data_IF_197227717474
#
_entry.id   IF_197227717474
#
_cell.length_a   1.000
_cell.length_b   1.000
_cell.length_c   1.000
_cell.angle_alpha   90.00
_cell.angle_beta   90.00
_cell.angle_gamma   90.00
#
_symmetry.space_group_name_H-M   'P 1'
#
loop_
_entity.id
_entity.type
_entity.pdbx_description
1 polymer ?
#
# COMPACT_ATOMS: atom_id res chain seq x y z
N UNK A 1 30.21 -23.52 52.69
CA UNK A 1 29.68 -23.53 50.92
C UNK A 1 28.95 -23.03 50.41
N UNK A 2 29.52 -21.29 50.03
CA UNK A 2 28.69 -20.81 49.99
C UNK A 2 29.37 -19.94 48.26
N UNK A 3 28.74 -20.81 47.20
CA UNK A 3 29.18 -20.54 46.17
C UNK A 3 28.08 -19.83 45.31
N UNK A 4 27.48 -18.63 45.83
CA UNK A 4 26.35 -18.33 44.80
C UNK A 4 26.78 -16.55 45.18
N UNK A 5 26.76 -16.00 43.70
CA UNK A 5 26.53 -14.97 43.20
C UNK A 5 27.92 -14.00 42.96
N UNK A 6 28.81 -15.20 41.86
CA UNK A 6 29.92 -13.74 41.43
C UNK A 6 29.43 -14.12 39.78
N UNK A 7 28.29 -14.45 39.30
CA UNK A 7 28.34 -14.30 37.49
C UNK A 7 27.92 -13.12 37.81
N UNK A 8 29.37 -12.28 37.17
CA UNK A 8 29.34 -10.89 37.46
C UNK A 8 28.77 -9.83 36.71
N UNK A 9 28.24 -8.73 37.37
CA UNK A 9 27.73 -7.51 37.13
C UNK A 9 28.21 -7.18 36.06
N UNK A 10 29.30 -7.40 35.46
CA UNK A 10 30.01 -7.12 33.85
C UNK A 10 29.00 -8.19 32.62
N UNK A 11 28.27 -9.43 33.21
CA UNK A 11 27.51 -9.91 32.39
C UNK A 11 25.95 -9.82 32.16
N UNK A 12 25.62 -9.12 33.05
CA UNK A 12 24.37 -8.08 33.27
C UNK A 12 24.46 -6.22 32.22
N UNK A 13 25.82 -6.08 32.50
CA UNK A 13 25.48 -4.99 31.49
C UNK A 13 26.00 -5.40 30.20
N UNK A 14 26.54 -6.56 29.54
CA UNK A 14 26.78 -6.96 28.57
C UNK A 14 25.48 -7.49 27.82
N UNK A 15 24.87 -7.93 28.43
CA UNK A 15 23.22 -7.92 28.38
C UNK A 15 22.05 -6.96 27.71
N UNK A 16 22.35 -6.06 28.37
CA UNK A 16 22.07 -5.19 28.14
C UNK A 16 22.22 -3.81 27.45
N UNK A 17 23.57 -4.21 27.03
CA UNK A 17 24.16 -3.63 25.85
C UNK A 17 23.75 -4.07 24.51
N UNK A 18 23.53 -5.24 24.59
CA UNK A 18 23.28 -6.35 23.85
C UNK A 18 21.89 -6.21 23.34
N UNK A 19 20.76 -5.97 24.08
CA UNK A 19 19.49 -5.90 23.41
C UNK A 19 19.50 -5.10 23.37
N UNK A 20 20.13 -3.64 23.74
CA UNK A 20 20.01 -2.08 23.67
C UNK A 20 20.45 -2.03 21.87
N UNK A 21 21.72 -2.90 21.55
CA UNK A 21 22.30 -3.08 20.28
C UNK A 21 21.19 -3.38 18.99
N UNK A 22 20.48 -4.69 19.67
CA UNK A 22 19.47 -5.41 19.03
C UNK A 22 18.09 -3.85 18.74
N UNK A 23 17.54 -3.73 19.85
CA UNK A 23 16.46 -2.40 19.57
C UNK A 23 16.70 -1.50 18.50
N UNK A 24 18.07 -0.52 18.85
CA UNK A 24 18.72 -0.02 17.45
C UNK A 24 18.69 -0.37 16.14
N UNK A 25 19.35 -1.54 16.32
CA UNK A 25 18.90 -2.08 15.19
C UNK A 25 17.57 -2.53 14.53
N UNK A 26 16.93 -2.99 15.03
CA UNK A 26 15.37 -3.06 14.43
C UNK A 26 14.62 -1.59 14.44
N UNK A 27 14.53 -0.77 15.21
CA UNK A 27 14.20 0.77 14.92
C UNK A 27 14.82 1.27 13.77
N UNK A 28 15.92 1.70 13.66
CA UNK A 28 16.68 2.09 12.31
C UNK A 28 16.28 1.20 11.12
N UNK A 29 16.23 0.03 11.15
CA UNK A 29 15.63 -0.67 10.30
C UNK A 29 14.09 -0.37 9.44
N UNK A 30 13.11 -0.14 10.75
CA UNK A 30 11.65 0.78 10.74
C UNK A 30 11.81 1.65 9.70
N UNK A 31 12.84 2.36 10.23
CA UNK A 31 12.57 4.01 9.66
C UNK A 31 13.27 3.81 8.14
N UNK A 32 13.75 3.57 8.07
CA UNK A 32 14.54 2.99 6.42
C UNK A 32 13.38 2.75 6.01
N UNK A 33 12.53 1.59 6.19
CA UNK A 33 11.79 0.61 5.92
C UNK A 33 10.10 1.71 5.45
N UNK A 34 10.39 2.52 6.58
CA UNK A 34 9.21 3.47 6.00
C UNK A 34 9.57 4.56 5.12
N UNK A 35 10.56 5.01 5.37
CA UNK A 35 10.98 5.98 4.25
C UNK A 35 11.11 5.68 2.98
N UNK A 36 11.39 4.53 2.91
CA UNK A 36 11.60 3.75 1.40
C UNK A 36 10.12 3.69 0.75
N UNK A 37 9.10 3.30 1.42
CA UNK A 37 7.99 3.13 1.49
C UNK A 37 7.13 4.44 0.71
N UNK A 38 7.54 5.43 1.61
CA UNK A 38 6.97 6.44 1.44
C UNK A 38 7.81 7.30 -0.10
N UNK A 39 9.26 7.08 -0.28
CA UNK A 39 9.45 7.49 -1.72
C UNK A 39 8.39 7.08 -3.02
N UNK A 40 8.60 5.32 -2.25
CA UNK A 40 7.87 4.81 -3.99
C UNK A 40 6.49 5.21 -3.80
N UNK A 41 5.60 5.50 -3.05
CA UNK A 41 4.39 5.97 -2.91
C UNK A 41 4.03 7.69 -3.43
N UNK A 42 5.48 8.60 -3.15
CA UNK A 42 5.62 9.74 -3.54
C UNK A 42 5.59 9.72 -5.21
N UNK A 43 6.71 8.83 -5.90
CA UNK A 43 6.82 7.92 -7.19
C UNK A 43 5.92 7.89 -7.80
N UNK A 44 5.05 6.78 -7.20
CA UNK A 44 4.06 6.47 -8.02
C UNK A 44 2.50 7.66 -7.98
N UNK A 45 2.68 8.08 -6.89
CA UNK A 45 1.66 9.32 -7.22
C UNK A 45 1.90 10.66 -7.74
N UNK A 46 3.25 11.10 -8.25
CA UNK A 46 3.79 11.68 -9.32
C UNK A 46 3.22 10.99 -10.77
N UNK A 47 3.69 9.90 -10.93
CA UNK A 47 3.34 9.19 -12.21
C UNK A 47 1.93 9.55 -12.26
N UNK A 48 0.93 8.71 -11.30
CA UNK A 48 -0.18 9.10 -12.17
C UNK A 48 -1.08 10.46 -12.05
N UNK A 49 -0.42 11.57 -11.11
CA UNK A 49 -0.32 12.76 -11.80
C UNK A 49 -0.37 13.07 -13.34
N UNK A 50 0.83 13.01 -13.14
CA UNK A 50 1.62 13.56 -14.95
C UNK A 50 0.63 12.64 -15.57
N UNK A 51 0.44 11.62 -15.60
CA UNK A 51 -0.56 11.02 -16.80
C UNK A 51 -1.71 11.29 -16.79
N UNK A 52 -2.42 12.09 -15.65
CA UNK A 52 -3.30 12.38 -15.99
C UNK A 52 -3.83 14.05 -16.52
N UNK A 53 -2.37 14.45 -15.99
CA UNK A 53 -2.22 16.35 -16.89
C UNK A 53 -2.03 15.70 -18.15
N UNK A 54 -1.69 14.73 -18.81
CA UNK A 54 -1.15 14.67 -19.93
C UNK A 54 -2.28 14.57 -20.66
N UNK A 55 -3.04 13.19 -20.73
CA UNK A 55 -4.00 12.79 -20.76
C UNK A 55 -5.38 13.89 -20.92
N UNK A 56 -5.78 14.85 -19.81
CA UNK A 56 -6.09 16.41 -19.74
C UNK A 56 -5.75 17.00 -20.67
N UNK A 57 -5.20 17.60 -20.93
CA UNK A 57 -4.44 18.41 -22.15
C UNK A 57 -4.79 17.41 -23.52
N UNK A 58 -4.11 16.62 -23.83
CA UNK A 58 -4.66 16.05 -25.19
C UNK A 58 -5.98 15.58 -25.12
N UNK A 59 -6.82 15.81 -24.91
CA UNK A 59 -8.23 15.23 -24.77
C UNK A 59 -9.28 16.29 -24.52
N UNK A 60 -8.36 18.02 -24.33
CA UNK A 60 -9.27 18.65 -23.62
C UNK A 60 -10.83 18.82 -22.76
N UNK A 61 -10.07 17.97 -22.12
CA UNK A 61 -11.46 17.53 -20.76
C UNK A 61 -10.63 16.85 -19.67
N UNK A 62 -10.84 17.75 -18.59
CA UNK A 62 -10.42 17.54 -17.03
C UNK A 62 -11.48 16.38 -16.87
N UNK A 63 -12.45 15.70 -17.36
CA UNK A 63 -13.19 14.84 -16.71
C UNK A 63 -12.43 13.45 -17.50
N UNK A 64 -11.93 13.25 -18.24
CA UNK A 64 -11.47 12.11 -19.02
C UNK A 64 -9.66 12.51 -18.44
N UNK A 65 -8.97 13.32 -17.57
CA UNK A 65 -7.99 13.79 -16.81
C UNK A 65 -8.32 12.71 -15.34
N UNK A 66 -9.62 13.31 -14.25
CA UNK A 66 -10.23 12.61 -13.29
C UNK A 66 -10.24 11.36 -13.39
N UNK A 67 -10.75 10.50 -14.81
CA UNK A 67 -10.91 9.42 -14.96
C UNK A 67 -9.92 8.47 -14.76
N UNK A 68 -8.51 8.76 -15.83
CA UNK A 68 -7.59 8.60 -15.89
C UNK A 68 -6.74 8.52 -14.36
N UNK A 69 -7.22 9.11 -13.45
CA UNK A 69 -6.72 9.26 -11.92
C UNK A 69 -7.53 8.53 -11.15
N UNK A 70 -8.82 8.29 -11.46
CA UNK A 70 -9.09 6.95 -10.76
C UNK A 70 -9.34 5.88 -11.17
N UNK A 71 -9.15 5.20 -12.12
CA UNK A 71 -8.57 4.41 -12.66
C UNK A 71 -7.41 3.83 -12.39
N UNK A 72 -6.20 4.75 -12.87
CA UNK A 72 -4.69 4.33 -12.38
C UNK A 72 -4.77 3.99 -11.03
N UNK A 73 -5.21 4.72 -10.04
CA UNK A 73 -5.18 4.85 -8.80
C UNK A 73 -5.60 3.68 -7.88
N UNK A 74 -7.02 2.66 -8.51
CA UNK A 74 -7.36 1.85 -8.00
C UNK A 74 -6.49 0.75 -8.40
N UNK A 75 -5.87 0.79 -9.93
CA UNK A 75 -5.09 -0.10 -10.43
C UNK A 75 -3.96 -0.59 -9.77
N UNK A 76 -3.63 0.81 -9.01
CA UNK A 76 -2.28 0.71 -8.34
C UNK A 76 -2.45 0.23 -6.94
N UNK A 77 -3.21 0.29 -6.85
CA UNK A 77 -3.91 -0.08 -4.88
C UNK A 77 -4.05 -1.73 -4.92
N UNK A 78 -4.47 -2.12 -6.21
CA UNK A 78 -5.27 -3.41 -6.44
C UNK A 78 -4.05 -4.71 -6.04
N UNK A 79 -3.04 -4.38 -6.68
CA UNK A 79 -2.05 -5.33 -6.51
C UNK A 79 -1.42 -5.17 -4.93
N UNK A 80 -1.91 -4.26 -4.12
CA UNK A 80 -1.12 -4.21 -2.79
C UNK A 80 -2.04 -4.80 -1.88
N UNK A 81 -3.27 -4.31 -1.98
CA UNK A 81 -4.12 -5.36 -1.44
C UNK A 81 -4.46 -6.70 -1.92
N UNK A 82 -4.47 -6.86 -3.01
CA UNK A 82 -4.47 -8.34 -3.24
C UNK A 82 -3.28 -9.21 -3.55
N UNK A 83 -2.10 -8.86 -2.41
CA UNK A 83 -0.92 -9.64 -2.00
C UNK A 83 -1.14 -9.58 -0.54
N UNK A 84 -1.25 -8.38 0.16
CA UNK A 84 -1.40 -8.67 1.71
C UNK A 84 -2.64 -9.92 1.74
N UNK A 85 -3.39 -10.15 1.11
CA UNK A 85 -4.72 -10.74 1.81
C UNK A 85 -4.20 -12.26 1.57
N UNK A 86 -3.34 -13.03 0.17
CA UNK A 86 -2.83 -14.12 0.27
C UNK A 86 -1.65 -14.25 1.34
N UNK A 87 -1.06 -13.08 1.57
CA UNK A 87 0.27 -13.07 2.62
C UNK A 87 -0.25 -14.03 3.82
N UNK A 88 -1.65 -13.10 4.58
CA UNK A 88 -1.85 -13.15 5.77
C UNK A 88 -2.11 -14.96 5.61
N UNK A 89 -3.34 -15.07 4.64
CA UNK A 89 -3.54 -16.89 4.50
C UNK A 89 -2.86 -17.42 4.29
N UNK A 90 -1.69 -17.52 3.89
CA UNK A 90 -0.39 -18.10 3.73
C UNK A 90 0.12 -18.77 5.14
N UNK A 91 0.29 -17.13 6.16
CA UNK A 91 0.63 -17.68 7.58
C UNK A 91 0.00 -18.13 8.42
N UNK A 92 -1.14 -18.41 7.89
CA UNK A 92 -2.11 -18.90 8.81
C UNK A 92 -2.54 -20.86 8.14
N UNK A 93 -1.97 -20.94 7.27
CA UNK A 93 -2.24 -22.46 6.14
C UNK A 93 -1.04 -22.99 6.23
N UNK A 94 0.29 -22.32 6.48
CA UNK A 94 1.17 -23.19 6.51
C UNK A 94 2.02 -23.42 4.72
N UNK A 95 1.32 -22.82 3.91
CA UNK A 95 1.36 -23.40 2.76
C UNK A 95 3.04 -23.10 2.06
N UNK A 96 3.68 -23.74 1.30
CA UNK A 96 5.01 -23.47 1.15
C UNK A 96 5.50 -23.15 -0.34
N UNK A 97 4.92 -22.70 -1.09
CA UNK A 97 4.71 -21.92 -1.82
C UNK A 97 4.49 -20.48 -1.73
N UNK A 98 5.14 -19.49 -0.91
CA UNK A 98 4.87 -18.10 -1.25
C UNK A 98 4.82 -17.48 -2.20
N UNK A 99 6.12 -17.34 -3.32
CA UNK A 99 6.27 -16.51 -4.19
C UNK A 99 5.36 -16.85 -5.31
N UNK A 100 4.50 -17.98 -5.67
CA UNK A 100 4.28 -18.46 -6.69
C UNK A 100 2.20 -17.04 -5.95
N UNK A 101 1.80 -17.32 -4.82
CA UNK A 101 0.99 -17.14 -4.37
C UNK A 101 0.96 -15.39 -4.27
N UNK A 102 2.18 -15.05 -4.00
CA UNK A 102 2.33 -13.39 -4.14
C UNK A 102 1.98 -13.04 -5.53
N UNK A 103 2.56 -13.41 -6.80
CA UNK A 103 2.85 -12.94 -7.85
C UNK A 103 1.18 -13.19 -8.45
N UNK A 104 0.58 -14.01 -8.22
CA UNK A 104 -0.74 -14.57 -8.55
C UNK A 104 -1.86 -13.38 -7.97
N UNK A 105 -1.58 -13.16 -6.66
CA UNK A 105 -2.72 -12.38 -6.25
C UNK A 105 -2.33 -10.58 -6.47
N UNK A 106 -0.29 -10.22 -6.20
CA UNK A 106 -0.41 -9.39 -7.34
C UNK A 106 -1.29 -9.07 -8.68
N UNK A 107 -1.29 -10.20 -9.49
CA UNK A 107 -2.18 -10.12 -10.93
C UNK A 107 -2.95 -9.87 -11.05
N UNK A 108 -3.70 -11.06 -9.87
CA UNK A 108 -5.49 -10.44 -9.79
C UNK A 108 -5.88 -9.32 -9.18
N UNK A 109 -5.21 -9.23 -8.40
CA UNK A 109 -4.97 -7.24 -7.58
C UNK A 109 -5.14 -6.46 -8.54
N UNK A 110 -4.06 -6.50 -9.86
CA UNK A 110 -4.48 -5.97 -11.20
C UNK A 110 -5.72 -5.78 -11.69
N UNK A 111 -6.16 -7.04 -11.77
CA UNK A 111 -7.08 -7.15 -12.68
C UNK A 111 -8.45 -6.75 -12.15
N UNK A 112 -9.03 -6.87 -10.77
CA UNK A 112 -9.53 -6.53 -9.99
C UNK A 112 -10.14 -5.07 -9.52
N UNK A 113 -8.33 -4.65 -9.26
CA UNK A 113 -8.28 -3.12 -9.13
C UNK A 113 -8.63 -2.24 -10.37
N UNK A 114 -8.14 -2.79 -11.73
CA UNK A 114 -8.87 -1.71 -12.84
C UNK A 114 -10.28 -2.38 -13.03
N UNK A 115 -10.69 -3.26 -12.52
CA UNK A 115 -12.23 -3.35 -13.07
C UNK A 115 -13.20 -2.12 -11.39
N UNK A 116 -12.83 -2.49 -10.59
CA UNK A 116 -12.88 -1.67 -9.77
C UNK A 116 -12.81 -0.02 -9.86
N UNK A 117 -11.90 0.54 -10.56
CA UNK A 117 -11.81 1.66 -11.03
C UNK A 117 -12.56 2.24 -12.26
N UNK A 118 -13.36 1.27 -12.72
CA UNK A 118 -14.77 1.62 -14.05
C UNK A 118 -15.63 1.32 -12.64
N UNK A 119 -15.77 0.58 -11.46
CA UNK A 119 -16.74 0.45 -11.02
C UNK A 119 -17.43 1.92 -10.22
N UNK A 120 -16.01 2.24 -9.78
CA UNK A 120 -16.27 3.42 -8.47
C UNK A 120 -16.32 4.65 -9.76
N UNK A 121 -16.01 4.67 -10.89
CA UNK A 121 -16.40 6.15 -11.85
C UNK A 121 -17.88 6.20 -12.27
N UNK A 122 -18.36 4.24 -12.78
CA UNK A 122 -19.77 4.39 -12.57
C UNK A 122 -20.55 4.76 -11.09
N UNK A 123 -20.10 3.99 -10.26
CA UNK A 123 -21.05 5.02 -8.78
C UNK A 123 -20.55 6.41 -8.77
N UNK A 124 -19.52 7.19 -9.62
CA UNK A 124 -19.40 8.49 -9.02
C UNK A 124 -20.40 8.93 -10.06
N UNK A 125 -20.92 8.78 -11.48
CA UNK A 125 -21.65 9.05 -12.03
C UNK A 125 -23.01 8.80 -11.59
N UNK A 126 -22.94 8.00 -10.66
CA UNK A 126 -24.87 7.70 -10.63
C UNK A 126 -24.89 8.22 -9.29
N UNK A 127 -24.03 8.89 -8.53
CA UNK A 127 -23.97 10.28 -7.54
C UNK A 127 -23.88 11.34 -8.18
N UNK A 128 -23.16 11.39 -8.80
CA UNK A 128 -23.76 13.17 -9.64
C UNK A 128 -25.25 13.45 -10.69
N UNK A 129 -25.67 12.03 -11.03
CA UNK A 129 -26.67 12.11 -11.82
C UNK A 129 -28.01 12.12 -10.54
N UNK A 130 -27.54 11.67 -9.28
CA UNK A 130 -28.59 11.52 -8.63
C UNK A 130 -28.45 13.37 -8.12
N UNK A 131 -27.34 13.78 -7.72
CA UNK A 131 -27.80 15.46 -6.77
C UNK A 131 -28.21 16.19 -8.23
N UNK A 132 -27.90 16.26 -9.49
CA UNK A 132 -28.30 16.99 -10.60
C UNK A 132 -30.01 16.78 -10.36
N UNK A 133 -30.27 15.50 -10.43
CA UNK A 133 -31.98 15.19 -10.18
C UNK A 133 -32.62 16.11 -9.09
N UNK A 134 -31.71 15.78 -7.65
CA UNK A 134 -32.43 16.47 -6.64
C UNK A 134 -32.49 17.64 -6.40
N UNK A 135 -31.54 18.75 -6.97
CA UNK A 135 -30.91 19.90 -6.66
C UNK A 135 -31.67 20.77 -8.08
N UNK A 136 -32.47 19.99 -8.78
CA UNK A 136 -33.55 20.61 -10.40
C UNK A 136 -32.78 21.45 -10.85
N UNK A 137 -30.89 21.18 -10.54
CA UNK A 137 -30.35 22.46 -11.66
C UNK A 137 -30.45 22.29 -12.77
N UNK A 138 -31.36 22.57 -13.62
CA UNK A 138 -30.96 22.61 -14.88
C UNK A 138 -30.00 23.94 -15.58
N UNK A 139 -29.63 23.22 -16.12
CA UNK A 139 -28.10 24.36 -16.73
C UNK A 139 -28.78 23.98 -18.47
#
# INVERSE_FOLDING_TARGET
>A
MVYKDEISPLFGLFEIILVGAIGMGIGAGMLIAILAFLTVMGVISTGVISSAIIVGYYEKSLTKALRTIVILSFTIAGPVIGTIIPWIVIEILDIPNMQILIIIGAVCGLIIGYGLGHLALWFLKFVILYFKRKLNINY
#
